data_IF_795662814202
#
_entry.id   IF_795662814202
#
_cell.length_a   1.000
_cell.length_b   1.000
_cell.length_c   1.000
_cell.angle_alpha   90.00
_cell.angle_beta   90.00
_cell.angle_gamma   90.00
#
_symmetry.space_group_name_H-M   'P 1'
#
loop_
_entity.id
_entity.type
_entity.pdbx_description
1 polymer ?
#
# COMPACT_ATOMS: atom_id res chain seq x y z
N UNK A 1 6.60 -5.06 -12.76
CA UNK A 1 6.44 -3.39 -12.98
C UNK A 1 8.15 -3.22 -13.35
N UNK A 2 8.07 -2.41 -14.34
CA UNK A 2 9.04 -1.50 -14.55
C UNK A 2 9.42 -0.25 -14.54
N UNK A 3 10.21 0.56 -13.84
CA UNK A 3 10.21 1.95 -13.61
C UNK A 3 9.96 2.61 -14.77
N UNK A 4 9.86 2.85 -16.26
CA UNK A 4 8.78 3.37 -16.53
C UNK A 4 7.36 2.73 -16.81
N UNK A 5 7.30 1.78 -17.15
CA UNK A 5 5.36 1.28 -16.61
C UNK A 5 4.87 1.78 -15.32
N UNK A 6 6.03 2.01 -14.17
CA UNK A 6 5.18 2.89 -12.82
C UNK A 6 5.02 4.26 -13.19
N UNK A 7 6.13 4.85 -13.79
CA UNK A 7 6.24 6.02 -13.90
C UNK A 7 4.61 6.14 -15.04
N UNK A 8 4.61 5.72 -15.85
CA UNK A 8 3.11 5.86 -16.72
C UNK A 8 2.48 6.17 -15.45
N UNK A 9 1.86 4.82 -14.87
CA UNK A 9 1.05 4.26 -13.99
C UNK A 9 0.40 5.43 -13.02
N UNK A 10 1.77 6.29 -12.46
CA UNK A 10 1.78 7.73 -11.94
C UNK A 10 1.25 8.67 -12.63
N UNK A 11 1.27 8.77 -13.77
CA UNK A 11 0.71 9.85 -14.58
C UNK A 11 -0.53 9.97 -15.01
N UNK A 12 -0.76 8.69 -15.67
CA UNK A 12 -2.31 8.33 -16.42
C UNK A 12 -3.31 8.06 -14.82
N UNK A 13 -2.80 7.59 -14.07
CA UNK A 13 -3.98 6.85 -13.15
C UNK A 13 -4.09 7.07 -11.71
N UNK A 14 -2.89 7.06 -10.89
CA UNK A 14 -2.62 8.10 -9.29
C UNK A 14 -2.89 9.21 -9.43
N UNK A 15 -2.19 10.12 -10.65
CA UNK A 15 -2.57 11.49 -10.24
C UNK A 15 -4.12 11.84 -10.39
N UNK A 16 -4.46 11.66 -11.63
CA UNK A 16 -6.16 12.08 -11.80
C UNK A 16 -6.79 11.79 -10.70
N UNK A 17 -6.33 10.36 -10.56
CA UNK A 17 -7.33 9.69 -9.17
C UNK A 17 -7.37 10.93 -7.64
N UNK A 18 -6.26 11.12 -7.26
CA UNK A 18 -5.69 11.72 -6.45
C UNK A 18 -6.54 13.32 -6.55
N UNK A 19 -6.12 13.91 -7.94
CA UNK A 19 -6.57 14.93 -7.87
C UNK A 19 -8.07 15.53 -7.76
N UNK A 20 -8.99 14.35 -7.96
CA UNK A 20 -10.40 13.89 -8.06
C UNK A 20 -10.41 14.00 -6.71
N UNK A 21 -10.12 13.13 -5.52
CA UNK A 21 -10.28 13.04 -4.10
C UNK A 21 -10.10 14.03 -3.47
N UNK A 22 -8.87 14.63 -3.73
CA UNK A 22 -8.49 15.86 -3.03
C UNK A 22 -9.50 17.04 -3.32
N UNK A 23 -9.85 17.96 -1.92
CA UNK A 23 -10.32 18.98 -1.86
C UNK A 23 -9.80 20.06 -2.31
N UNK A 24 -8.15 20.59 -1.62
CA UNK A 24 -7.29 21.40 -2.81
C UNK A 24 -6.02 20.69 -3.38
N UNK A 25 -5.66 21.29 -4.35
CA UNK A 25 -4.37 20.49 -4.93
C UNK A 25 -2.74 20.57 -3.64
N UNK A 26 -2.97 21.78 -2.89
CA UNK A 26 -2.10 22.02 -2.28
C UNK A 26 -2.12 20.84 -0.87
N UNK A 27 -3.11 19.89 -0.84
CA UNK A 27 -3.31 19.32 -0.04
C UNK A 27 -2.78 18.10 -0.02
N UNK A 28 -1.47 17.66 1.06
CA UNK A 28 -0.42 16.04 0.35
C UNK A 28 -1.15 15.09 0.49
N UNK A 29 -0.96 14.28 -0.74
CA UNK A 29 -1.36 12.77 -0.80
C UNK A 29 -0.19 11.66 -0.51
N UNK A 30 -0.20 10.35 0.49
CA UNK A 30 0.85 9.64 0.61
C UNK A 30 1.04 8.42 0.21
N UNK A 31 1.26 7.69 -0.94
CA UNK A 31 1.25 6.83 -1.56
C UNK A 31 2.48 5.64 -0.98
N UNK A 32 2.17 4.61 -0.35
CA UNK A 32 2.77 3.46 0.27
C UNK A 32 2.99 2.80 -0.64
N UNK A 33 4.19 2.52 -0.75
CA UNK A 33 4.70 1.35 -2.15
C UNK A 33 6.03 0.44 -1.13
N UNK A 34 5.85 -0.95 -2.01
CA UNK A 34 6.72 -1.81 -1.52
C UNK A 34 8.75 -1.34 -1.87
N UNK A 35 9.34 -1.65 -1.50
CA UNK A 35 10.70 -1.68 -1.64
C UNK A 35 11.65 -2.11 -2.84
N UNK A 36 10.57 -2.32 -3.97
CA UNK A 36 11.16 -3.15 -5.06
C UNK A 36 11.43 -1.76 -6.08
N UNK A 37 12.55 -2.06 -6.80
CA UNK A 37 13.36 -1.59 -7.47
C UNK A 37 12.84 -0.45 -8.49
N UNK A 38 11.54 -0.83 -9.12
CA UNK A 38 10.86 0.09 -9.99
C UNK A 38 10.23 1.20 -9.34
N UNK A 39 10.33 1.70 -8.17
CA UNK A 39 9.56 2.55 -7.69
C UNK A 39 10.31 3.40 -7.47
N UNK A 40 11.98 3.36 -7.59
CA UNK A 40 12.96 4.46 -7.58
C UNK A 40 13.38 5.35 -9.34
N UNK A 41 12.34 5.25 -9.52
CA UNK A 41 12.22 6.10 -11.24
C UNK A 41 12.06 6.90 -11.12
N UNK A 42 13.41 8.28 -11.49
CA UNK A 42 13.46 9.67 -11.55
C UNK A 42 12.05 10.41 -12.16
N UNK A 43 11.39 9.77 -12.82
CA UNK A 43 10.66 10.45 -13.84
C UNK A 43 9.39 10.23 -12.38
N UNK A 44 8.94 8.81 -12.40
CA UNK A 44 7.80 8.56 -11.27
C UNK A 44 8.41 9.82 -9.91
N UNK A 45 9.10 10.11 -9.55
CA UNK A 45 9.63 10.68 -8.39
C UNK A 45 9.36 12.19 -8.75
N UNK A 46 10.12 12.74 -9.76
CA UNK A 46 9.64 14.17 -10.50
C UNK A 46 7.91 14.12 -10.29
N UNK A 47 6.96 13.34 -11.28
CA UNK A 47 5.91 13.33 -11.16
C UNK A 47 5.16 13.30 -9.81
N UNK A 48 5.94 12.96 -8.81
CA UNK A 48 4.93 12.66 -7.76
C UNK A 48 4.97 13.77 -7.02
N UNK A 49 6.51 14.81 -6.65
CA UNK A 49 7.08 15.80 -6.27
C UNK A 49 5.90 16.75 -7.00
N UNK A 50 5.88 17.53 -7.75
CA UNK A 50 4.92 18.24 -8.59
C UNK A 50 3.68 17.98 -8.38
N UNK A 51 3.29 17.09 -7.96
CA UNK A 51 1.64 16.67 -7.51
C UNK A 51 1.16 16.73 -6.23
N UNK A 52 2.84 16.92 -4.94
CA UNK A 52 2.39 16.86 -3.79
C UNK A 52 2.05 15.70 -3.33
N UNK A 53 2.56 14.35 -3.88
CA UNK A 53 2.80 13.13 -3.67
C UNK A 53 3.44 12.89 -2.63
N UNK A 54 3.66 12.44 -1.42
CA UNK A 54 4.79 11.93 -0.88
C UNK A 54 4.94 10.22 -1.23
N UNK A 55 6.44 9.82 -1.25
CA UNK A 55 6.15 8.42 -1.01
C UNK A 55 6.66 7.63 -0.08
N UNK A 56 6.01 6.60 0.43
CA UNK A 56 6.61 5.97 2.07
C UNK A 56 6.95 4.78 0.88
N UNK A 57 8.40 4.59 1.14
CA UNK A 57 8.72 3.31 0.95
C UNK A 57 8.71 2.59 2.23
N UNK A 58 8.14 1.19 2.19
CA UNK A 58 8.33 0.31 3.41
C UNK A 58 9.87 -0.93 3.25
N UNK A 59 10.09 -0.75 4.86
CA UNK A 59 11.25 -1.65 4.83
C UNK A 59 11.40 -3.05 3.69
N UNK A 60 12.26 -3.50 3.20
CA UNK A 60 12.72 -4.64 2.87
C UNK A 60 12.36 -5.75 3.88
N UNK A 61 11.55 -7.01 3.06
CA UNK A 61 10.89 -7.88 4.17
C UNK A 61 9.97 -7.41 4.65
N UNK A 62 8.79 -6.33 5.11
CA UNK A 62 8.23 -6.02 5.90
C UNK A 62 6.29 -5.73 5.45
N UNK A 63 6.94 -6.19 3.73
CA UNK A 63 4.88 -5.94 3.45
C UNK A 63 4.05 -6.81 3.67
N UNK A 64 4.36 -8.15 4.31
CA UNK A 64 3.65 -9.13 5.36
C UNK A 64 2.91 -8.78 6.78
N UNK A 65 3.60 -7.07 7.20
CA UNK A 65 3.51 -7.01 8.03
C UNK A 65 2.42 -5.56 7.86
N UNK A 66 3.10 -4.70 7.24
CA UNK A 66 2.93 -3.51 6.80
C UNK A 66 2.07 -3.46 5.45
N UNK A 67 2.04 -3.57 4.63
CA UNK A 67 1.32 -4.05 3.67
C UNK A 67 -0.15 -4.25 3.60
N UNK A 68 -1.08 -3.17 3.90
CA UNK A 68 -2.46 -3.56 3.93
C UNK A 68 -2.85 -4.63 3.01
N UNK A 69 -2.49 -4.66 1.47
CA UNK A 69 -2.79 -5.54 0.94
C UNK A 69 -2.70 -7.19 1.12
N UNK A 70 -1.76 -7.81 1.75
CA UNK A 70 -0.70 -8.54 1.98
C UNK A 70 -1.46 -9.31 3.29
N UNK A 71 -2.11 -7.70 3.98
CA UNK A 71 -3.12 -8.24 5.17
C UNK A 71 -4.22 -8.98 5.07
N UNK A 72 -5.19 -8.41 4.39
CA UNK A 72 -6.29 -8.71 4.87
C UNK A 72 -6.99 -8.86 2.99
N UNK A 73 -6.22 -8.24 1.95
CA UNK A 73 -7.26 -8.56 0.42
C UNK A 73 -6.29 -9.21 -0.04
N UNK A 74 -5.20 -9.61 -0.50
CA UNK A 74 -4.80 -11.03 -1.67
C UNK A 74 -5.18 -12.21 -1.08
N UNK A 75 -4.93 -12.68 0.35
CA UNK A 75 -5.36 -13.97 0.44
C UNK A 75 -6.75 -14.45 0.52
N UNK A 76 -7.87 -13.39 0.78
CA UNK A 76 -9.18 -14.09 0.33
C UNK A 76 -9.73 -13.65 -1.57
N UNK A 77 -9.37 -12.98 -2.04
CA UNK A 77 -8.95 -12.62 -3.54
C UNK A 77 -8.28 -13.62 -3.76
N UNK A 78 -7.69 -14.05 -3.65
CA UNK A 78 -6.76 -15.32 -4.32
C UNK A 78 -7.28 -16.69 -4.15
N UNK A 79 -8.46 -17.02 -2.80
CA UNK A 79 -9.05 -17.58 -2.95
C UNK A 79 -10.60 -17.17 -3.50
N UNK A 80 -11.23 -16.73 -3.48
CA UNK A 80 -12.01 -15.95 -4.35
C UNK A 80 -12.00 -16.41 -5.57
N UNK A 81 -10.74 -15.75 -6.28
CA UNK A 81 -10.57 -16.05 -7.55
C UNK A 81 -10.11 -17.40 -8.19
N UNK A 82 -9.58 -18.68 -6.94
CA UNK A 82 -9.22 -20.15 -7.22
C UNK A 82 -10.54 -20.97 -7.15
N UNK A 83 -11.75 -20.29 -6.60
CA UNK A 83 -13.32 -20.92 -6.47
C UNK A 83 -13.69 -20.32 -7.80
N UNK A 84 -13.70 -19.24 -8.51
CA UNK A 84 -14.89 -19.26 -9.54
C UNK A 84 -14.08 -19.30 -10.69
N UNK A 85 -12.51 -19.41 -10.65
CA UNK A 85 -11.88 -19.89 -12.37
C UNK A 85 -12.01 -21.06 -12.51
N UNK A 86 -13.06 -21.16 -13.70
CA UNK A 86 -13.11 -22.54 -14.40
C UNK A 86 -12.16 -22.11 -15.95
N UNK A 87 -11.49 -23.23 -16.22
CA UNK A 87 -10.51 -22.94 -17.71
C UNK A 87 -11.68 -22.58 -18.46
N UNK A 88 -10.76 -21.50 -18.91
CA UNK A 88 -11.51 -20.66 -20.07
C UNK A 88 -11.04 -19.43 -20.51
N UNK A 89 -10.87 -19.28 -21.81
CA UNK A 89 -10.17 -17.54 -22.57
C UNK A 89 -9.79 -16.69 -21.51
N UNK A 90 -9.26 -15.44 -21.96
CA UNK A 90 -9.03 -14.38 -21.69
C UNK A 90 -10.36 -13.63 -20.87
N UNK A 91 -11.26 -13.82 -21.59
CA UNK A 91 -12.52 -13.33 -21.40
C UNK A 91 -13.12 -14.14 -19.76
N UNK A 92 -12.81 -15.57 -19.58
CA UNK A 92 -12.68 -16.24 -18.06
C UNK A 92 -12.21 -15.58 -17.36
N UNK A 93 -11.42 -15.56 -17.32
CA UNK A 93 -9.84 -14.72 -16.78
C UNK A 93 -10.15 -13.12 -15.77
N UNK A 94 -10.63 -12.36 -17.23
CA UNK A 94 -10.75 -11.22 -16.86
C UNK A 94 -11.84 -10.91 -16.01
N UNK A 95 -13.14 -11.75 -16.36
CA UNK A 95 -15.04 -11.69 -15.39
C UNK A 95 -14.23 -12.33 -14.00
N UNK A 96 -13.62 -13.25 -13.96
CA UNK A 96 -13.13 -14.10 -12.84
C UNK A 96 -12.32 -13.10 -11.67
N UNK A 97 -11.82 -12.67 -12.55
CA UNK A 97 -10.57 -11.35 -11.77
C UNK A 97 -11.50 -10.21 -11.53
N UNK A 98 -12.30 -9.70 -11.55
CA UNK A 98 -12.98 -8.87 -11.76
C UNK A 98 -14.05 -8.84 -10.33
N UNK A 99 -14.71 -10.27 -10.67
CA UNK A 99 -16.06 -10.43 -9.76
C UNK A 99 -15.11 -10.64 -8.37
N UNK A 100 -14.16 -11.16 -8.37
CA UNK A 100 -13.47 -11.79 -7.21
C UNK A 100 -12.94 -10.34 -6.34
N UNK A 101 -11.80 -9.13 -7.48
CA UNK A 101 -11.98 -7.91 -6.98
C UNK A 101 -13.53 -7.86 -6.25
N UNK A 102 -14.38 -7.65 -6.84
CA UNK A 102 -15.69 -6.60 -6.38
C UNK A 102 -15.98 -7.56 -4.78
N UNK A 103 -16.23 -8.94 -5.17
CA UNK A 103 -16.25 -9.61 -3.96
C UNK A 103 -15.39 -9.24 -2.62
N UNK A 104 -14.44 -9.05 -2.69
CA UNK A 104 -13.29 -8.87 -1.98
C UNK A 104 -12.64 -7.60 -1.10
N UNK A 105 -12.62 -6.06 -2.46
CA UNK A 105 -12.14 -5.35 -1.52
C UNK A 105 -13.41 -4.30 -1.02
N UNK A 106 -14.01 -4.66 -0.42
CA UNK A 106 -15.22 -4.46 0.14
C UNK A 106 -14.69 -3.09 1.14
N UNK A 107 -15.21 -1.68 1.88
CA UNK A 107 -14.80 -1.18 2.22
C UNK A 107 -14.54 -1.66 4.13
N UNK A 108 -15.27 -2.72 4.56
CA UNK A 108 -15.02 -3.73 5.70
C UNK A 108 -13.73 -4.34 5.46
N UNK A 109 -13.77 -4.96 4.43
CA UNK A 109 -11.94 -5.60 4.30
C UNK A 109 -10.82 -4.72 4.13
N UNK A 110 -11.05 -3.65 3.56
CA UNK A 110 -9.93 -2.39 3.25
C UNK A 110 -9.74 -1.73 4.52
N UNK A 111 -10.70 -1.17 5.74
CA UNK A 111 -10.32 -0.97 7.05
C UNK A 111 -9.76 -2.14 7.55
N UNK A 112 -10.55 -3.03 7.43
CA UNK A 112 -9.72 -4.32 8.28
C UNK A 112 -8.28 -4.31 7.89
N UNK A 113 -8.08 -4.60 6.77
CA UNK A 113 -6.53 -5.00 6.46
C UNK A 113 -5.43 -3.46 7.06
N UNK A 114 -6.22 -2.30 7.20
CA UNK A 114 -5.39 -1.02 7.49
C UNK A 114 -4.67 -0.98 9.03
N UNK A 115 -6.55 -1.87 9.68
CA UNK A 115 -6.41 -1.82 10.94
C UNK A 115 -5.24 -2.61 11.56
N UNK A 116 -5.36 -4.32 10.37
CA UNK A 116 -3.88 -5.05 10.75
C UNK A 116 -2.59 -4.91 10.32
N UNK A 117 -2.37 -3.81 9.42
CA UNK A 117 -1.60 -3.71 8.78
C UNK A 117 -0.59 -2.51 9.97
N UNK A 118 -0.57 -1.85 10.99
CA UNK A 118 -0.74 -0.99 11.91
C UNK A 118 0.09 0.07 11.46
N UNK A 119 0.31 0.37 10.07
CA UNK A 119 0.80 1.69 9.77
C UNK A 119 -0.01 2.68 10.19
N UNK A 120 -1.06 2.98 10.81
CA UNK A 120 -1.69 3.90 11.42
C UNK A 120 -1.16 3.91 12.86
N UNK A 121 -0.68 3.03 13.44
CA UNK A 121 -0.72 2.62 14.51
C UNK A 121 0.80 3.97 15.06
N UNK A 122 0.73 4.87 16.49
CA UNK A 122 1.35 5.78 16.59
C UNK A 122 2.41 5.25 17.53
N UNK A 123 2.10 4.14 18.51
CA UNK A 123 2.92 3.30 19.57
C UNK A 123 3.51 2.23 18.63
N UNK A 124 5.13 2.47 19.06
CA UNK A 124 6.57 1.92 18.07
C UNK A 124 6.53 0.75 18.62
N UNK A 125 5.95 0.38 20.15
CA UNK A 125 5.91 -0.75 20.95
C UNK A 125 5.19 -1.57 20.29
N UNK A 126 3.76 -1.38 20.30
CA UNK A 126 2.71 -1.79 19.65
C UNK A 126 2.86 -2.81 18.27
N UNK A 127 3.51 -1.89 17.67
CA UNK A 127 4.23 -2.21 15.94
C UNK A 127 5.51 -3.10 15.87
N UNK A 128 6.41 -2.81 17.02
CA UNK A 128 7.56 -3.95 17.28
C UNK A 128 6.83 -5.52 17.65
N UNK A 129 5.97 -5.11 18.91
CA UNK A 129 5.34 -6.54 19.31
C UNK A 129 4.41 -7.28 18.02
N UNK A 130 3.96 -6.50 17.12
CA UNK A 130 3.37 -7.04 15.91
C UNK A 130 4.03 -7.95 15.25
N UNK A 131 5.36 -7.27 15.01
CA UNK A 131 6.30 -7.91 14.47
C UNK A 131 7.42 -9.57 14.84
N UNK A 132 7.49 -9.06 16.13
CA UNK A 132 7.79 -10.73 17.31
C UNK A 132 6.60 -11.49 17.30
N UNK A 133 5.47 -11.27 17.32
CA UNK A 133 4.30 -12.38 17.14
C UNK A 133 4.29 -12.93 15.76
N UNK A 134 4.95 -12.75 14.75
CA UNK A 134 4.60 -13.35 13.36
C UNK A 134 6.23 -14.08 12.80
N UNK A 135 7.13 -13.83 13.03
CA UNK A 135 8.67 -14.28 12.92
C UNK A 135 9.07 -14.98 14.06
N UNK A 136 8.57 -15.04 15.19
CA UNK A 136 9.35 -15.88 15.85
C UNK A 136 10.65 -14.90 15.97
N UNK A 137 11.67 -15.07 17.36
CA UNK A 137 12.61 -14.18 18.12
C UNK A 137 13.45 -13.35 17.23
N UNK A 138 12.74 -12.21 16.84
CA UNK A 138 13.74 -11.41 16.08
C UNK A 138 15.00 -10.87 16.70
N UNK A 139 15.88 -10.96 16.11
CA UNK A 139 17.36 -10.52 16.39
C UNK A 139 17.39 -9.11 16.63
N UNK A 140 18.10 -8.82 18.01
CA UNK A 140 18.56 -7.27 18.00
C UNK A 140 18.54 -6.11 16.75
N UNK A 141 19.33 -6.72 16.15
CA UNK A 141 20.00 -6.57 14.61
C UNK A 141 18.66 -5.89 14.20
N UNK A 142 17.85 -6.47 13.99
CA UNK A 142 16.25 -5.49 13.02
C UNK A 142 15.47 -4.52 13.79
N UNK A 143 15.51 -4.64 15.30
CA UNK A 143 15.46 -3.45 15.89
C UNK A 143 15.99 -1.75 14.80
N UNK A 144 16.72 -2.14 14.99
CA UNK A 144 17.71 -0.47 14.26
C UNK A 144 17.08 -0.40 12.51
N UNK A 145 16.41 -1.08 12.23
CA UNK A 145 16.01 -1.26 10.85
C UNK A 145 14.34 -0.03 11.13
N UNK A 146 13.76 -0.72 11.94
CA UNK A 146 12.46 0.12 12.28
C UNK A 146 12.56 1.79 12.79
N UNK A 147 13.59 1.86 13.75
CA UNK A 147 14.21 3.36 13.58
C UNK A 147 14.65 4.06 12.29
N UNK A 148 14.95 3.32 11.16
CA UNK A 148 15.21 3.88 10.07
C UNK A 148 13.83 4.28 8.97
N UNK A 149 12.46 4.45 9.92
CA UNK A 149 11.57 4.73 8.97
C UNK A 149 12.16 6.15 8.79
N UNK A 150 12.16 6.42 7.02
CA UNK A 150 12.71 8.16 7.26
C UNK A 150 11.32 9.18 6.85
N UNK A 151 10.78 9.04 8.02
CA UNK A 151 9.75 10.19 7.79
C UNK A 151 10.20 11.18 7.57
N UNK A 152 9.88 11.91 6.18
CA UNK A 152 10.36 12.88 5.10
C UNK A 152 9.94 13.97 6.48
N UNK A 153 10.76 14.94 7.08
CA UNK A 153 10.71 15.68 7.48
C UNK A 153 9.90 17.13 6.76
N UNK A 154 8.60 16.79 7.74
CA UNK A 154 7.25 17.53 7.49
C UNK A 154 5.97 17.04 6.94
N UNK A 155 5.81 15.75 7.24
CA UNK A 155 4.16 15.51 8.05
C UNK A 155 3.83 15.81 9.22
N UNK A 156 3.00 16.31 9.31
CA UNK A 156 1.76 16.77 10.18
C UNK A 156 0.29 15.60 9.50
N UNK A 157 0.68 14.69 10.26
CA UNK A 157 -0.63 13.72 9.92
C UNK A 157 -1.79 14.80 10.28
N UNK A 158 -3.07 15.24 9.16
CA UNK A 158 -4.23 15.63 9.13
C UNK A 158 -5.12 15.27 10.55
N UNK A 159 -5.49 15.63 11.22
CA UNK A 159 -6.29 15.96 12.52
C UNK A 159 -7.66 14.92 12.31
N UNK A 160 -7.76 14.90 10.97
CA UNK A 160 -9.18 14.00 10.49
C UNK A 160 -9.22 13.05 9.76
N UNK A 161 -9.55 12.04 10.32
CA UNK A 161 -9.72 10.42 10.08
C UNK A 161 -10.85 10.20 8.16
N UNK A 162 -10.66 11.50 7.50
CA UNK A 162 -11.05 10.87 6.07
C UNK A 162 -10.27 10.93 5.03
N UNK A 163 -10.08 10.38 4.17
CA UNK A 163 -9.08 10.04 2.89
C UNK A 163 -8.03 9.21 3.29
N UNK A 164 -7.84 8.20 3.80
CA UNK A 164 -7.01 7.29 3.31
C UNK A 164 -7.41 5.79 2.69
N UNK A 165 -7.05 6.01 1.30
CA UNK A 165 -7.14 5.12 0.23
C UNK A 165 -6.21 4.46 -0.86
N UNK A 166 -5.87 3.28 -0.48
CA UNK A 166 -4.84 2.84 -1.25
C UNK A 166 -4.65 3.02 -3.30
#
# INVERSE_FOLDING_TARGET
>A
MTGPIFARWIGEVLIPYVNNERKNIEQHALLICDAHSSRMNEEALTLLRSNNIDMLILPAHSTSVFQPLDRGLYGPYKNSFRELYKEGGLYSLLYTSRTSFLKTFTAMNITKAWRESRLLETNIEAIVKGFDERRGEVKESRVKYANRIVVCRNFTLPRTQRSIWV
#
